data_IF_246757193206
#
_entry.id   IF_246757193206
#
_cell.length_a   1.000
_cell.length_b   1.000
_cell.length_c   1.000
_cell.angle_alpha   90.00
_cell.angle_beta   90.00
_cell.angle_gamma   90.00
#
_symmetry.space_group_name_H-M   'P 1'
#
loop_
_entity.id
_entity.type
_entity.pdbx_description
1 polymer ?
#
# COMPACT_ATOMS: atom_id res chain seq x y z
N UNK A 1 14.99 12.46 -5.86
CA UNK A 1 14.70 11.71 -4.69
C UNK A 1 14.76 10.49 -4.37
N UNK A 2 15.24 10.37 -3.10
CA UNK A 2 15.68 9.11 -2.40
C UNK A 2 14.25 8.47 -2.27
N UNK A 3 14.58 6.78 -2.39
CA UNK A 3 13.44 5.91 -2.34
C UNK A 3 12.65 5.85 -0.81
N UNK A 4 11.47 6.02 -0.85
CA UNK A 4 11.16 5.77 0.64
C UNK A 4 11.00 4.85 1.08
N UNK A 5 12.60 4.32 1.53
CA UNK A 5 12.37 2.57 2.26
C UNK A 5 12.36 2.54 3.33
N UNK A 6 11.85 3.24 4.44
CA UNK A 6 11.42 3.35 5.53
C UNK A 6 9.82 2.78 5.45
N UNK A 7 9.07 3.77 4.36
CA UNK A 7 8.01 3.59 4.00
C UNK A 7 7.49 1.98 3.35
N UNK A 8 8.38 1.51 2.87
CA UNK A 8 8.59 -0.10 1.80
C UNK A 8 8.64 -0.93 2.96
N UNK A 9 9.53 -0.83 3.88
CA UNK A 9 10.19 -2.12 4.46
C UNK A 9 8.57 -2.18 5.58
N UNK A 10 8.18 -0.55 6.21
CA UNK A 10 6.78 -0.82 6.86
C UNK A 10 5.85 -1.44 6.30
N UNK A 11 5.30 -1.90 4.61
CA UNK A 11 4.34 -2.07 4.07
C UNK A 11 4.79 -3.34 3.96
N UNK A 12 6.01 -3.55 3.50
CA UNK A 12 6.31 -5.40 3.63
C UNK A 12 6.17 -5.82 4.68
N UNK A 13 6.41 -5.23 5.74
CA UNK A 13 6.05 -6.15 7.35
C UNK A 13 5.05 -6.03 7.59
N UNK A 14 3.92 -5.26 7.48
CA UNK A 14 2.73 -5.10 7.73
C UNK A 14 2.23 -6.21 6.92
N UNK A 15 2.43 -6.78 5.95
CA UNK A 15 1.78 -7.67 4.56
C UNK A 15 2.01 -9.59 5.20
N UNK A 16 2.81 -9.20 6.03
CA UNK A 16 3.18 -10.17 7.00
C UNK A 16 2.47 -10.66 8.32
N UNK A 17 1.96 -9.66 8.94
CA UNK A 17 1.66 -9.42 10.33
C UNK A 17 0.32 -8.54 10.28
N UNK A 18 -0.60 -9.62 11.01
CA UNK A 18 -1.62 -8.72 10.87
C UNK A 18 -2.37 -8.03 12.19
N UNK A 19 -1.57 -8.26 13.05
CA UNK A 19 -1.44 -7.59 14.20
C UNK A 19 -0.84 -5.64 14.22
N UNK A 20 0.20 -5.66 13.36
CA UNK A 20 0.92 -4.53 12.86
C UNK A 20 0.15 -4.13 11.89
N UNK A 21 -0.89 -4.83 11.05
CA UNK A 21 -1.41 -4.56 9.90
C UNK A 21 -2.76 -3.40 11.01
N UNK A 22 -3.61 -4.21 11.76
CA UNK A 22 -4.57 -3.88 12.50
C UNK A 22 -3.85 -2.33 13.64
N UNK A 23 -2.84 -2.47 13.89
CA UNK A 23 -2.39 -0.97 14.91
C UNK A 23 -2.11 0.16 13.69
N UNK A 24 -1.03 -0.56 12.45
CA UNK A 24 -1.51 0.73 11.38
C UNK A 24 -2.59 1.29 10.81
N UNK A 25 -3.53 0.80 11.09
CA UNK A 25 -4.96 1.00 10.94
C UNK A 25 -5.67 1.84 12.09
N UNK A 26 -5.28 1.59 13.38
CA UNK A 26 -5.71 1.78 14.56
C UNK A 26 -5.23 3.59 14.85
N UNK A 27 -3.42 2.88 14.59
CA UNK A 27 -2.39 4.40 14.93
C UNK A 27 -1.60 4.11 14.65
N UNK A 28 -1.54 4.76 13.03
CA UNK A 28 -0.63 5.05 12.25
C UNK A 28 0.66 5.80 12.62
N UNK A 29 0.72 6.72 13.39
CA UNK A 29 1.62 7.61 14.30
C UNK A 29 2.25 7.01 14.53
N UNK A 30 2.36 6.06 15.73
CA UNK A 30 2.91 5.32 16.40
C UNK A 30 3.97 4.48 15.32
N UNK A 31 3.19 3.79 14.55
CA UNK A 31 3.72 3.04 13.58
C UNK A 31 4.95 3.23 12.68
N UNK A 32 4.37 5.06 12.18
CA UNK A 32 5.46 5.49 11.22
C UNK A 32 6.92 5.67 11.83
N UNK A 33 6.33 6.20 13.54
CA UNK A 33 7.89 6.56 14.73
C UNK A 33 8.77 4.79 14.55
N UNK A 34 7.37 3.93 14.76
CA UNK A 34 8.63 3.10 14.88
C UNK A 34 9.28 2.47 13.78
N UNK A 35 9.05 2.85 12.29
CA UNK A 35 9.33 2.46 11.34
C UNK A 35 10.81 3.35 10.64
N UNK A 36 10.62 4.83 11.84
CA UNK A 36 11.21 5.68 11.39
C UNK A 36 10.63 6.47 9.87
N UNK A 37 9.63 6.83 9.43
CA UNK A 37 8.97 6.76 8.37
C UNK A 37 9.24 8.52 8.67
N UNK A 38 10.07 9.32 7.52
CA UNK A 38 10.26 10.83 7.73
C UNK A 38 9.21 11.52 8.13
N UNK A 39 9.16 12.54 8.77
CA UNK A 39 8.33 13.47 9.37
C UNK A 39 7.24 14.07 7.86
N UNK A 40 8.05 14.46 7.00
CA UNK A 40 7.39 14.96 5.69
C UNK A 40 6.87 13.73 5.30
N UNK A 41 7.31 12.89 5.30
CA UNK A 41 6.16 11.65 4.67
C UNK A 41 4.92 11.30 5.64
N UNK A 42 5.33 11.40 7.07
CA UNK A 42 3.97 10.97 7.71
C UNK A 42 3.29 12.12 7.48
N UNK A 43 3.46 13.83 7.32
CA UNK A 43 2.91 14.54 7.10
C UNK A 43 1.87 14.45 6.02
N UNK A 44 2.79 14.29 4.87
CA UNK A 44 1.80 13.73 3.40
C UNK A 44 0.62 12.95 3.78
N UNK A 45 1.12 11.61 4.45
CA UNK A 45 0.34 10.52 4.99
C UNK A 45 -1.01 10.85 5.16
N UNK A 46 -1.42 12.15 6.42
CA UNK A 46 -2.34 12.51 7.09
C UNK A 46 -3.43 12.80 6.22
N UNK A 47 -3.36 13.48 4.83
CA UNK A 47 -4.09 13.52 3.47
C UNK A 47 -4.47 12.95 2.69
N UNK A 48 -4.75 12.81 1.70
CA UNK A 48 -5.23 12.29 0.30
C UNK A 48 -3.48 10.91 0.66
N UNK A 49 -4.43 9.62 0.96
CA UNK A 49 -3.58 8.75 1.09
C UNK A 49 -2.61 8.70 -0.56
N UNK A 50 -3.45 8.48 -1.48
CA UNK A 50 -3.12 8.05 -3.04
C UNK A 50 -2.15 9.04 -3.52
N UNK A 51 -2.48 10.21 -3.42
CA UNK A 51 -1.20 11.63 -4.00
C UNK A 51 -0.22 11.69 -3.05
N UNK A 52 -0.24 11.33 -1.45
CA UNK A 52 0.58 11.18 -0.91
C UNK A 52 1.96 10.85 -1.11
N UNK A 53 1.15 9.26 -1.36
CA UNK A 53 2.12 8.22 -1.77
C UNK A 53 2.76 8.31 -3.20
N UNK A 54 1.85 9.04 -4.26
CA UNK A 54 2.57 9.75 -5.17
C UNK A 54 3.34 10.58 -5.27
N UNK A 55 3.83 11.82 -4.58
CA UNK A 55 4.22 12.81 -4.11
C UNK A 55 5.55 12.31 -3.48
N UNK A 56 5.05 11.05 -2.41
CA UNK A 56 6.43 10.67 -1.51
C UNK A 56 7.53 9.78 -2.71
N UNK A 57 6.82 9.35 -3.93
CA UNK A 57 7.45 8.40 -4.84
C UNK A 57 7.49 6.73 -4.36
N UNK A 58 6.38 6.34 -3.97
CA UNK A 58 6.32 5.01 -3.34
C UNK A 58 5.73 4.33 -4.88
N UNK A 59 6.85 3.17 -5.39
CA UNK A 59 6.25 2.44 -6.14
C UNK A 59 4.59 1.77 -6.35
N UNK A 60 3.98 2.02 -7.98
CA UNK A 60 2.50 1.70 -7.76
C UNK A 60 2.28 0.31 -6.72
N UNK A 61 3.02 -1.21 -7.21
CA UNK A 61 2.63 -2.12 -6.17
C UNK A 61 2.05 -1.89 -5.37
N UNK A 62 2.91 -0.98 -4.64
CA UNK A 62 3.15 -0.77 -2.99
C UNK A 62 2.12 0.45 -2.45
N UNK A 63 1.62 0.88 -3.81
CA UNK A 63 0.71 2.01 -2.77
C UNK A 63 -0.54 1.05 -3.06
N UNK A 64 -0.77 0.05 -3.86
CA UNK A 64 -2.16 -0.84 -4.31
C UNK A 64 -1.98 -1.58 -2.70
N UNK A 65 -0.90 -1.84 -2.34
CA UNK A 65 -0.84 -2.87 -0.96
C UNK A 65 -0.58 -1.84 0.04
N UNK A 66 -0.23 -0.76 0.35
CA UNK A 66 -0.80 -0.05 1.50
C UNK A 66 -2.49 0.44 1.70
N UNK A 67 -2.76 1.09 0.48
CA UNK A 67 -3.89 0.69 0.54
C UNK A 67 -5.08 -0.36 0.85
N UNK A 68 -4.77 -1.31 0.41
CA UNK A 68 -5.22 -2.60 1.17
C UNK A 68 -4.85 -3.02 2.48
N UNK A 69 -3.75 -2.27 2.83
CA UNK A 69 -3.64 -2.35 4.66
C UNK A 69 -4.31 -1.60 5.08
N UNK A 70 -4.87 -0.41 4.74
CA UNK A 70 -5.55 0.57 5.04
C UNK A 70 -6.58 0.13 5.09
N UNK A 71 -7.43 -1.12 4.20
CA UNK A 71 -8.74 -1.20 4.30
C UNK A 71 -9.56 -0.37 2.75
N UNK A 72 -8.49 0.41 2.27
CA UNK A 72 -9.44 1.41 1.61
C UNK A 72 -9.05 1.08 0.43
N UNK A 73 -8.67 -0.31 -0.09
CA UNK A 73 -8.51 -0.49 -1.10
C UNK A 73 -10.12 -1.55 -1.80
N UNK A 74 -11.15 -1.24 -2.54
CA UNK A 74 -12.27 -1.86 -2.86
C UNK A 74 -11.74 -2.33 -3.84
N UNK A 75 -11.42 -3.47 -4.33
CA UNK A 75 -11.07 -4.24 -5.69
C UNK A 75 -12.49 -4.91 -5.47
N UNK A 76 -13.20 -4.41 -7.15
CA UNK A 76 -14.20 -5.30 -7.74
C UNK A 76 -13.81 -6.57 -8.01
N UNK A 77 -14.50 -7.45 -7.87
CA UNK A 77 -14.09 -9.04 -8.17
C UNK A 77 -14.31 -9.05 -10.04
N UNK A 78 -12.97 -9.11 -10.54
CA UNK A 78 -13.44 -9.57 -12.11
C UNK A 78 -12.84 -10.83 -12.46
N UNK A 79 -13.35 -11.48 -12.90
CA UNK A 79 -13.74 -12.91 -13.72
C UNK A 79 -12.68 -13.23 -14.53
N UNK A 80 -11.37 -14.14 -14.52
CA UNK A 80 -10.73 -14.24 -15.49
C UNK A 80 -11.08 -14.97 -16.60
N UNK A 81 -12.47 -15.36 -16.20
CA UNK A 81 -12.73 -16.39 -17.39
C UNK A 81 -12.10 -15.78 -18.70
N UNK A 82 -13.24 -14.59 -19.06
CA UNK A 82 -13.25 -14.05 -20.20
C UNK A 82 -12.05 -13.86 -21.17
N UNK A 83 -11.06 -13.67 -20.58
CA UNK A 83 -9.13 -13.96 -20.76
C UNK A 83 -8.99 -14.93 -21.44
N UNK A 84 -9.44 -16.10 -20.31
CA UNK A 84 -8.85 -17.56 -20.36
C UNK A 84 -9.62 -17.88 -21.69
N UNK A 85 -10.85 -17.70 -21.95
CA UNK A 85 -11.68 -18.00 -23.23
C UNK A 85 -11.53 -17.82 -24.46
N UNK A 86 -10.81 -16.37 -24.40
CA UNK A 86 -9.77 -15.36 -25.64
C UNK A 86 -8.73 -16.43 -26.40
N UNK A 87 -8.22 -16.96 -25.21
CA UNK A 87 -6.52 -17.55 -25.23
C UNK A 87 -7.00 -19.27 -25.82
N UNK A 88 -8.32 -19.71 -25.66
CA UNK A 88 -8.45 -20.80 -25.98
C UNK A 88 -9.04 -20.80 -27.74
N UNK A 89 -9.39 -19.83 -28.07
CA UNK A 89 -10.24 -19.11 -29.37
C UNK A 89 -8.91 -19.30 -30.28
N UNK A 90 -7.84 -18.45 -29.83
CA UNK A 90 -6.73 -18.56 -30.73
C UNK A 90 -5.49 -19.41 -31.07
N UNK A 91 -5.48 -21.14 -30.31
CA UNK A 91 -5.30 -22.39 -30.70
C UNK A 91 -6.03 -23.29 -31.37
#
# INVERSE_FOLDING_TARGET
MRPPVELHRLISAALRDSDLTARLRANPGEVYAAYCVPDWQQALLGSDISLAMEQIGVHPNLRFKFLALQGLLRLKSVSVAPFLDSLKERH
#
